data_IF_710500769895
#
_entry.id   IF_710500769895
#
_cell.length_a   1.000
_cell.length_b   1.000
_cell.length_c   1.000
_cell.angle_alpha   90.00
_cell.angle_beta   90.00
_cell.angle_gamma   90.00
#
_symmetry.space_group_name_H-M   'P 1'
#
loop_
_entity.id
_entity.type
_entity.pdbx_description
1 polymer ?
#
# COMPACT_ATOMS: atom_id res chain seq x y z
N UNK A 1 -0.59 -12.60 -8.19
CA UNK A 1 0.92 -12.49 -8.27
C UNK A 1 1.52 -11.50 -7.83
N UNK A 2 0.97 -10.54 -8.41
CA UNK A 2 2.01 -9.43 -7.77
C UNK A 2 1.99 -8.62 -6.09
N UNK A 3 1.05 -9.07 -5.69
CA UNK A 3 1.32 -9.44 -3.90
C UNK A 3 2.26 -10.40 -3.38
N UNK A 4 1.82 -11.54 -3.80
CA UNK A 4 3.22 -12.35 -3.74
C UNK A 4 4.50 -12.14 -3.75
N UNK A 5 4.53 -11.69 -5.04
CA UNK A 5 6.28 -10.52 -5.30
C UNK A 5 6.85 -9.95 -4.51
N UNK A 6 5.37 -8.90 -4.16
CA UNK A 6 5.91 -7.98 -3.41
C UNK A 6 6.12 -8.28 -1.86
N UNK A 7 5.24 -9.23 -1.40
CA UNK A 7 5.80 -9.89 0.03
C UNK A 7 6.90 -10.95 -0.09
N UNK A 8 7.29 -11.61 -1.06
CA UNK A 8 9.01 -11.39 -1.41
C UNK A 8 10.12 -10.93 -1.16
N UNK A 9 9.84 -9.34 -1.76
CA UNK A 9 10.61 -8.44 -1.25
C UNK A 9 10.86 -7.90 0.01
N UNK A 10 9.90 -7.89 0.58
CA UNK A 10 9.34 -7.19 1.60
C UNK A 10 9.68 -8.58 3.05
N UNK A 11 9.76 -9.52 2.67
CA UNK A 11 10.53 -10.94 3.71
C UNK A 11 12.05 -10.46 3.42
N UNK A 12 12.77 -9.96 2.62
CA UNK A 12 13.99 -10.07 2.63
C UNK A 12 14.47 -8.54 2.74
N UNK A 13 13.39 -7.53 3.13
CA UNK A 13 13.70 -6.24 3.64
C UNK A 13 14.08 -6.25 4.99
N UNK A 14 15.17 -5.73 6.13
CA UNK A 14 15.05 -6.04 7.45
C UNK A 14 13.73 -4.88 7.86
N UNK A 15 13.02 -5.18 9.11
CA UNK A 15 12.19 -4.23 9.50
C UNK A 15 10.85 -4.40 9.34
N UNK A 16 10.68 -5.02 8.24
CA UNK A 16 9.27 -5.31 7.55
C UNK A 16 8.55 -6.57 8.36
N UNK A 17 7.70 -6.50 8.25
CA UNK A 17 6.88 -8.29 8.27
C UNK A 17 5.23 -8.13 7.42
N UNK A 18 5.73 -8.79 6.46
CA UNK A 18 4.41 -8.68 5.13
C UNK A 18 3.81 -9.68 5.90
N UNK A 19 1.73 -9.47 5.46
CA UNK A 19 1.20 -9.99 5.24
C UNK A 19 0.11 -10.30 4.78
N UNK A 20 -0.55 -11.32 3.77
CA UNK A 20 -1.10 -11.11 2.64
C UNK A 20 -2.73 -11.36 3.35
N UNK A 21 -3.49 -10.59 2.93
CA UNK A 21 -4.83 -10.77 3.56
C UNK A 21 -5.54 -12.30 3.13
N UNK A 22 -4.75 -12.58 2.00
CA UNK A 22 -5.55 -14.02 1.34
C UNK A 22 -3.97 -14.35 0.60
N UNK A 23 -4.07 -15.75 1.06
CA UNK A 23 -3.10 -16.52 0.21
C UNK A 23 -3.54 -17.83 -0.96
N UNK A 24 -4.86 -17.65 -1.13
CA UNK A 24 -5.42 -18.69 -2.04
C UNK A 24 -6.30 -17.47 -3.02
N UNK A 25 -7.39 -18.43 -4.05
CA UNK A 25 -8.26 -18.06 -4.92
C UNK A 25 -9.63 -18.03 -4.10
N UNK A 26 -9.74 -17.19 -3.40
CA UNK A 26 -11.07 -17.01 -2.31
C UNK A 26 -11.65 -15.42 -2.33
N UNK A 27 -12.84 -16.01 -2.03
CA UNK A 27 -13.13 -13.81 -1.70
C UNK A 27 -13.11 -13.59 -0.05
N UNK A 28 -12.48 -12.86 -0.03
CA UNK A 28 -12.40 -12.06 1.05
C UNK A 28 -12.93 -10.99 1.56
N UNK A 29 -14.33 -10.47 2.30
CA UNK A 29 -15.07 -9.23 2.31
C UNK A 29 -14.22 -7.99 2.72
N UNK A 30 -14.73 -7.23 2.08
CA UNK A 30 -14.06 -5.69 2.70
C UNK A 30 -14.08 -5.55 4.00
N UNK A 31 -14.89 -5.99 5.11
CA UNK A 31 -14.98 -5.03 5.96
C UNK A 31 -13.63 -6.52 6.98
N UNK A 32 -13.85 -7.59 5.96
CA UNK A 32 -13.06 -8.54 7.02
C UNK A 32 -11.29 -8.51 6.43
N UNK A 33 -11.16 -8.21 5.40
CA UNK A 33 -9.67 -7.41 4.92
C UNK A 33 -9.54 -6.47 6.03
N UNK A 34 -10.20 -5.60 6.15
CA UNK A 34 -9.69 -4.34 7.08
C UNK A 34 -9.39 -4.79 8.56
N UNK A 35 -10.45 -6.09 8.92
CA UNK A 35 -10.34 -6.58 10.50
C UNK A 35 -9.13 -7.39 10.41
N UNK A 36 -8.38 -8.00 9.31
CA UNK A 36 -7.20 -8.62 9.76
C UNK A 36 -6.08 -7.90 9.92
N UNK A 37 -6.25 -6.88 8.90
CA UNK A 37 -4.83 -5.83 8.88
C UNK A 37 -5.15 -5.16 10.05
N UNK A 38 -5.59 -4.79 10.60
CA UNK A 38 -6.35 -4.06 12.42
C UNK A 38 -5.69 -5.67 13.15
N UNK A 39 -6.15 -6.57 13.71
CA UNK A 39 -5.70 -7.94 14.28
C UNK A 39 -4.36 -7.87 14.34
N UNK A 40 -3.65 -7.63 12.87
CA UNK A 40 -2.12 -7.86 12.57
C UNK A 40 -1.27 -6.80 12.97
N UNK A 41 -1.86 -5.82 13.61
CA UNK A 41 -1.51 -4.47 13.95
C UNK A 41 -0.43 -3.73 12.89
N UNK A 42 -1.18 -3.88 11.48
CA UNK A 42 -0.38 -3.48 10.56
C UNK A 42 0.02 -1.75 10.39
N UNK A 43 0.64 -1.81 10.22
CA UNK A 43 1.61 0.07 9.82
C UNK A 43 1.01 0.36 8.59
N UNK A 44 0.97 -0.30 7.44
CA UNK A 44 0.40 0.08 6.13
C UNK A 44 -0.62 -1.13 5.76
N UNK A 45 -1.72 -0.79 4.62
CA UNK A 45 -2.69 -1.54 4.12
C UNK A 45 -2.37 -1.29 2.75
N UNK A 46 -1.85 -1.67 1.62
CA UNK A 46 -1.73 -2.00 -0.02
C UNK A 46 -2.90 -2.88 -0.47
N UNK A 47 -3.71 -2.48 -1.07
CA UNK A 47 -5.04 -3.10 -2.11
C UNK A 47 -4.36 -2.93 -3.15
N UNK A 48 -4.31 -4.46 -3.86
CA UNK A 48 -3.37 -3.99 -5.48
C UNK A 48 -4.48 -4.91 -6.56
N UNK A 49 -4.73 -4.56 -7.08
CA UNK A 49 -6.05 -4.20 -8.13
C UNK A 49 -5.47 -4.30 -9.98
N UNK A 50 -6.25 -4.81 -10.62
CA UNK A 50 -5.89 -4.85 -12.24
C UNK A 50 -7.33 -5.06 -12.74
N UNK A 51 -8.30 -3.63 -12.56
CA UNK A 51 -9.67 -4.26 -12.41
C UNK A 51 -10.52 -3.53 -14.46
N UNK A 52 -11.41 -3.59 -14.81
CA UNK A 52 -12.03 -3.25 -16.00
C UNK A 52 -12.26 -2.23 -15.95
N UNK A 53 -12.55 -1.02 -17.01
CA UNK A 53 -13.67 0.29 -16.90
C UNK A 53 -13.94 0.04 -17.89
N UNK A 54 -15.12 0.97 -18.50
CA UNK A 54 -15.97 1.26 -19.27
C UNK A 54 -15.23 1.28 -20.34
N UNK A 55 -14.23 2.22 -20.33
CA UNK A 55 -13.55 2.47 -22.08
C UNK A 55 -12.18 1.52 -22.29
N UNK A 56 -12.34 0.89 -23.06
CA UNK A 56 -11.16 -0.27 -23.36
C UNK A 56 -9.93 0.46 -23.66
N UNK A 57 -9.94 1.75 -23.57
CA UNK A 57 -8.73 3.05 -24.25
C UNK A 57 -7.97 3.62 -23.01
N UNK A 58 -8.72 3.40 -21.71
CA UNK A 58 -8.00 3.27 -20.40
C UNK A 58 -6.51 2.84 -20.31
N UNK A 59 -5.56 3.26 -19.68
CA UNK A 59 -4.47 2.81 -19.54
C UNK A 59 -3.26 3.11 -18.35
N UNK A 60 -2.75 2.40 -18.08
CA UNK A 60 -1.42 3.16 -17.06
C UNK A 60 -2.07 2.61 -15.28
N UNK A 61 -0.76 2.91 -14.45
CA UNK A 61 -1.18 2.40 -13.11
C UNK A 61 -1.74 3.86 -12.56
N UNK A 62 -2.19 3.46 -11.13
CA UNK A 62 -3.01 4.65 -10.81
C UNK A 62 -2.82 4.39 -9.16
N UNK A 63 -2.94 5.16 -8.26
CA UNK A 63 -3.00 5.05 -6.84
C UNK A 63 -4.00 6.31 -6.51
N UNK A 64 -4.78 5.28 -5.13
CA UNK A 64 -5.89 6.12 -4.74
C UNK A 64 -5.97 5.98 -3.23
N UNK A 65 -6.45 6.79 -2.58
CA UNK A 65 -6.38 7.15 -1.30
C UNK A 65 -8.14 7.16 -1.10
N UNK A 66 -8.61 6.92 0.49
CA UNK A 66 -9.59 7.25 0.97
C UNK A 66 -10.20 8.63 0.92
N UNK A 67 -11.85 8.99 0.50
CA UNK A 67 -12.32 10.85 0.94
C UNK A 67 -13.49 9.94 1.68
N UNK A 68 -13.08 11.04 2.98
CA UNK A 68 -14.86 11.07 3.07
C UNK A 68 -15.89 12.17 2.66
N UNK A 69 -15.08 13.37 1.89
CA UNK A 69 -15.90 14.26 1.14
C UNK A 69 -16.38 13.91 -0.34
N UNK A 70 -16.30 13.01 -0.94
CA UNK A 70 -16.38 12.81 -2.45
C UNK A 70 -15.37 12.47 -3.07
N UNK A 71 -15.27 11.98 -4.49
CA UNK A 71 -14.60 11.64 -5.13
C UNK A 71 -13.40 12.80 -5.79
N UNK A 72 -12.28 12.87 -6.28
CA UNK A 72 -11.63 13.38 -6.65
C UNK A 72 -11.87 13.73 -8.27
N UNK A 73 -12.54 12.64 -9.00
CA UNK A 73 -13.07 12.47 -10.05
C UNK A 73 -14.05 11.76 -10.44
N UNK A 74 -14.49 11.27 -11.32
CA UNK A 74 -15.92 10.73 -12.33
C UNK A 74 -15.22 8.80 -12.35
N UNK A 75 -13.96 8.94 -12.84
CA UNK A 75 -13.48 7.70 -12.55
C UNK A 75 -12.74 7.17 -11.76
N UNK A 76 -12.52 7.82 -10.64
CA UNK A 76 -12.58 7.27 -9.20
C UNK A 76 -13.50 7.08 -8.54
N UNK A 77 -14.71 7.68 -8.65
CA UNK A 77 -16.16 7.35 -8.11
C UNK A 77 -17.07 6.24 -8.59
N UNK A 78 -16.26 6.13 -10.00
CA UNK A 78 -16.85 4.92 -10.37
C UNK A 78 -16.08 3.64 -10.21
N UNK A 79 -14.68 3.79 -9.91
CA UNK A 79 -13.54 2.69 -9.49
C UNK A 79 -13.94 2.22 -8.23
N UNK A 80 -14.56 3.45 -7.30
CA UNK A 80 -14.81 2.97 -5.75
C UNK A 80 -16.06 2.47 -6.01
N UNK A 81 -16.76 2.48 -6.37
CA UNK A 81 -18.52 2.57 -6.51
C UNK A 81 -18.47 0.54 -7.01
N UNK A 82 -17.80 0.39 -7.87
CA UNK A 82 -17.16 -1.20 -9.00
C UNK A 82 -16.51 -2.01 -7.61
N UNK A 83 -15.53 -1.40 -6.88
CA UNK A 83 -14.86 -2.21 -5.65
C UNK A 83 -15.70 -2.57 -4.59
N UNK A 84 -16.64 -1.01 -4.02
CA UNK A 84 -17.81 -1.40 -3.19
C UNK A 84 -18.70 -2.27 -3.22
N UNK A 85 -19.22 -2.94 -4.74
CA UNK A 85 -20.28 -3.37 -5.14
C UNK A 85 -19.64 -5.31 -5.08
N UNK A 86 -18.26 -5.21 -4.60
CA UNK A 86 -17.98 -6.40 -4.73
C UNK A 86 -18.02 -7.88 -3.53
N UNK A 87 -18.82 -7.33 -2.65
CA UNK A 87 -19.19 -7.55 -1.15
C UNK A 87 -20.48 -8.50 -1.81
N UNK A 88 -21.34 -7.59 -2.60
CA UNK A 88 -22.66 -8.08 -3.07
C UNK A 88 -22.22 -9.50 -4.27
N UNK A 89 -21.27 -9.59 -4.94
CA UNK A 89 -21.11 -10.52 -5.56
C UNK A 89 -20.42 -11.65 -4.97
N UNK A 90 -19.87 -11.34 -3.64
CA UNK A 90 -19.42 -12.21 -3.07
C UNK A 90 -20.17 -12.61 -2.02
N UNK A 91 -21.42 -12.66 -1.84
CA UNK A 91 -22.19 -13.10 -1.50
C UNK A 91 -22.51 -12.53 0.01
N UNK A 92 -22.02 -11.51 0.66
CA UNK A 92 -21.62 -10.82 1.93
C UNK A 92 -23.28 -9.53 1.94
N UNK A 93 -23.81 -9.64 2.58
CA UNK A 93 -25.28 -8.96 3.06
C UNK A 93 -24.71 -7.76 3.59
N UNK A 94 -25.71 -6.93 3.36
CA UNK A 94 -25.21 -5.31 3.47
C UNK A 94 -26.01 -4.76 4.84
N UNK A 95 -26.61 -5.97 5.65
CA UNK A 95 -27.42 -5.97 7.02
C UNK A 95 -26.08 -5.36 7.76
N UNK A 96 -24.76 -5.15 7.80
CA UNK A 96 -23.83 -5.09 8.92
C UNK A 96 -23.56 -3.39 8.65
N UNK A 97 -24.35 -2.72 8.88
CA UNK A 97 -24.30 -0.76 9.32
C UNK A 97 -23.34 -1.01 10.71
N UNK A 98 -21.72 -0.21 9.95
CA UNK A 98 -21.10 -0.02 10.78
C UNK A 98 -21.53 0.70 11.82
N UNK A 99 -21.46 0.35 13.18
CA UNK A 99 -21.43 1.00 14.26
C UNK A 99 -21.11 2.37 14.49
N UNK A 100 -21.78 3.61 14.45
CA UNK A 100 -21.51 4.86 14.16
C UNK A 100 -21.20 5.11 15.42
N UNK A 101 -20.40 4.62 16.49
CA UNK A 101 -20.58 5.15 18.03
C UNK A 101 -18.42 5.36 17.97
N UNK A 102 -18.73 6.44 17.82
CA UNK A 102 -17.31 6.97 18.27
C UNK A 102 -16.73 8.44 17.57
N UNK A 103 -17.35 9.43 17.51
CA UNK A 103 -17.27 10.41 16.58
C UNK A 103 -16.27 11.52 16.29
N UNK A 104 -15.68 11.83 17.42
CA UNK A 104 -15.10 13.58 17.81
C UNK A 104 -13.51 12.47 17.66
N UNK A 105 -12.91 11.82 18.24
CA UNK A 105 -11.85 10.95 18.22
C UNK A 105 -11.28 10.42 17.01
N UNK A 106 -12.53 9.41 16.81
CA UNK A 106 -12.19 8.89 14.93
C UNK A 106 -12.08 10.30 14.54
N UNK A 107 -12.61 11.44 14.30
CA UNK A 107 -12.21 12.37 12.98
C UNK A 107 -10.79 12.74 12.90
N UNK A 108 -10.54 13.41 14.32
CA UNK A 108 -9.19 13.55 14.45
C UNK A 108 -7.91 12.57 13.61
N UNK A 109 -7.98 10.99 14.23
CA UNK A 109 -7.66 10.02 13.85
C UNK A 109 -7.52 9.48 12.11
N UNK A 110 -8.66 9.93 11.87
CA UNK A 110 -8.88 9.84 10.03
C UNK A 110 -8.38 10.66 9.93
N UNK A 111 -8.26 12.17 9.71
CA UNK A 111 -7.59 12.79 9.21
C UNK A 111 -5.80 12.66 9.01
N UNK A 112 -5.30 12.02 10.18
CA UNK A 112 -3.85 11.96 10.26
C UNK A 112 -3.69 10.57 9.31
N UNK A 113 -4.46 9.78 9.32
CA UNK A 113 -4.40 8.88 8.54
C UNK A 113 -4.84 9.17 7.48
N UNK A 114 -5.83 9.90 7.13
CA UNK A 114 -5.86 10.10 5.47
C UNK A 114 -4.68 10.52 4.90
N UNK A 115 -4.17 11.81 6.18
CA UNK A 115 -2.84 12.71 4.99
C UNK A 115 -1.57 11.27 5.23
N UNK A 116 -1.47 10.42 5.80
CA UNK A 116 -0.48 9.35 5.83
C UNK A 116 -0.46 8.68 4.54
N UNK A 117 -2.21 8.04 4.34
CA UNK A 117 -2.27 7.40 3.10
C UNK A 117 -2.15 8.29 1.89
N UNK A 118 -2.23 9.40 1.66
CA UNK A 118 -1.50 10.73 0.28
C UNK A 118 -0.34 10.36 0.67
N UNK A 119 0.49 10.59 1.71
CA UNK A 119 1.79 10.62 1.51
C UNK A 119 2.30 9.16 0.96
N UNK A 120 1.93 8.32 1.43
CA UNK A 120 2.32 7.12 1.16
C UNK A 120 1.77 6.72 -0.16
N UNK A 121 0.60 7.15 -0.63
CA UNK A 121 0.16 7.23 -1.91
C UNK A 121 0.99 7.19 -2.68
N UNK A 122 1.11 8.89 -2.92
CA UNK A 122 2.36 9.85 -3.67
C UNK A 122 3.79 8.76 -3.66
N UNK A 123 4.66 8.42 -2.88
CA UNK A 123 6.17 7.69 -2.74
C UNK A 123 5.40 6.50 -3.78
N UNK A 124 4.28 6.05 -3.63
CA UNK A 124 4.08 4.40 -4.65
C UNK A 124 4.06 4.92 -5.77
N UNK A 125 3.04 6.01 -6.22
CA UNK A 125 2.75 6.33 -7.66
C UNK A 125 4.01 7.42 -8.20
N UNK A 126 4.99 8.27 -7.53
CA UNK A 126 5.97 8.49 -8.18
C UNK A 126 7.00 7.64 -8.45
N UNK A 127 7.42 6.38 -7.88
CA UNK A 127 7.94 5.12 -7.92
C UNK A 127 7.34 4.46 -9.25
N UNK A 128 6.14 3.58 -9.34
CA UNK A 128 5.38 3.67 -10.21
C UNK A 128 5.46 4.83 -12.08
N UNK A 129 6.04 5.78 -11.58
CA UNK A 129 5.93 6.22 -12.61
C UNK A 129 6.98 6.73 -13.23
N UNK A 130 8.37 6.07 -12.62
CA UNK A 130 9.95 5.93 -13.20
C UNK A 130 10.06 5.01 -14.60
N UNK A 131 8.73 3.63 -14.47
CA UNK A 131 9.14 2.69 -15.40
C UNK A 131 7.65 2.36 -15.65
N UNK A 132 6.95 3.21 -15.70
CA UNK A 132 5.54 2.59 -15.68
C UNK A 132 4.79 3.43 -16.37
N UNK A 133 3.87 3.72 -17.40
CA UNK A 133 2.69 4.45 -17.72
C UNK A 133 1.92 4.60 -16.63
N UNK A 134 1.83 5.91 -16.12
CA UNK A 134 0.72 6.04 -14.85
C UNK A 134 -1.10 7.20 -15.78
N UNK A 135 -1.89 6.41 -15.40
CA UNK A 135 -3.39 7.18 -16.22
C UNK A 135 -3.61 8.25 -15.01
N UNK A 136 -3.45 8.75 -14.35
CA UNK A 136 -2.90 9.70 -13.46
C UNK A 136 -1.52 10.46 -12.82
N UNK A 137 -1.44 11.45 -12.99
CA UNK A 137 -0.21 11.79 -11.95
C UNK A 137 -0.19 12.42 -11.02
N UNK A 138 -1.40 12.16 -10.26
CA UNK A 138 -1.63 12.43 -8.59
C UNK A 138 -2.45 11.37 -8.14
N UNK A 139 -2.12 11.08 -6.76
CA UNK A 139 -3.00 10.52 -5.83
C UNK A 139 -4.30 10.79 -6.32
N UNK A 140 -5.42 9.91 -6.45
CA UNK A 140 -6.83 10.17 -6.52
C UNK A 140 -7.55 9.79 -5.02
N UNK A 141 -8.93 10.43 -5.13
CA UNK A 141 -9.47 9.66 -3.64
C UNK A 141 -11.09 9.43 -4.08
N UNK A 142 -11.52 8.59 -3.22
CA UNK A 142 -13.02 8.40 -3.56
C UNK A 142 -13.22 7.32 -2.18
N UNK A 143 -14.63 6.92 -2.15
CA UNK A 143 -15.20 6.34 -0.86
C UNK A 143 -15.05 4.83 -1.03
N UNK A 144 -13.91 4.60 -0.89
CA UNK A 144 -13.74 3.10 -0.89
C UNK A 144 -13.76 2.85 0.08
N UNK A 145 -14.36 1.72 0.23
CA UNK A 145 -14.79 0.88 1.64
C UNK A 145 -13.29 -0.12 2.17
N UNK A 146 -12.81 -0.48 1.25
CA UNK A 146 -11.95 -1.23 1.81
C UNK A 146 -10.61 -0.47 2.26
N UNK A 147 -10.69 0.74 1.76
CA UNK A 147 -9.64 1.83 2.56
C UNK A 147 -10.39 2.35 3.82
N UNK A 148 -11.58 2.02 4.38
CA UNK A 148 -11.58 2.83 5.76
C UNK A 148 -11.42 2.25 6.95
N UNK A 149 -10.27 2.51 7.37
CA UNK A 149 -9.61 2.46 8.37
C UNK A 149 -9.33 3.44 9.15
N UNK A 150 -9.67 4.05 10.07
CA UNK A 150 -9.21 5.36 11.47
C UNK A 150 -7.71 5.43 11.55
N UNK A 151 -7.18 3.93 11.92
CA UNK A 151 -5.79 4.28 12.52
C UNK A 151 -4.64 3.09 11.11
N UNK A 152 -4.85 2.84 10.16
CA UNK A 152 -3.94 2.28 9.13
C UNK A 152 -4.36 2.99 7.61
N UNK A 153 -2.78 3.90 7.61
CA UNK A 153 -2.65 4.59 6.15
C UNK A 153 -2.65 3.31 5.23
N UNK A 154 -3.67 3.42 4.32
CA UNK A 154 -4.30 2.80 3.43
C UNK A 154 -4.45 3.10 2.03
N UNK A 155 -3.92 2.46 0.78
CA UNK A 155 -3.85 2.93 -0.77
C UNK A 155 -4.78 1.65 -1.12
N UNK A 156 -5.27 2.07 -2.31
CA UNK A 156 -5.27 1.02 -3.28
C UNK A 156 -4.49 1.48 -4.52
N UNK A 157 -4.06 0.11 -5.03
CA UNK A 157 -3.13 0.32 -6.06
C UNK A 157 -3.61 -0.18 -7.70
N UNK A 158 -3.96 0.30 -8.82
CA UNK A 158 -4.64 -0.32 -10.09
C UNK A 158 -3.31 -0.38 -10.50
N UNK A 159 -2.88 -1.68 -11.08
CA UNK A 159 -1.67 -1.97 -11.99
C UNK A 159 -1.85 -1.92 -13.60
N UNK A 160 -2.98 -1.60 -13.53
CA UNK A 160 -3.36 -1.24 -14.97
C UNK A 160 -4.58 -1.81 -15.17
N UNK A 161 -5.42 -1.64 -16.35
CA UNK A 161 -7.18 -2.00 -15.98
C UNK A 161 -7.12 -3.28 -17.30
N UNK A 162 -7.46 -4.56 -17.16
CA UNK A 162 -7.84 -5.22 -17.91
C UNK A 162 -8.91 -5.36 -18.99
N UNK A 163 -9.28 -4.56 -18.48
CA UNK A 163 -10.64 -3.90 -20.15
C UNK A 163 -9.91 -3.64 -21.16
N UNK A 164 -8.29 -3.46 -21.32
CA UNK A 164 -7.39 -2.62 -22.23
C UNK A 164 -6.31 -4.44 -23.32
N UNK A 165 -6.93 -4.84 -23.66
CA UNK A 165 -6.21 -5.87 -24.52
C UNK A 165 -4.48 -5.71 -24.21
N UNK A 166 -4.07 -4.44 -24.49
CA UNK A 166 -2.53 -4.15 -24.38
C UNK A 166 -1.96 -4.47 -22.68
N UNK A 167 -2.57 -3.81 -22.09
CA UNK A 167 -2.44 -4.16 -20.35
C UNK A 167 -2.98 -5.23 -20.52
N UNK A 168 -3.66 -6.17 -20.03
CA UNK A 168 -4.06 -7.31 -19.88
C UNK A 168 -3.35 -8.58 -20.58
N UNK A 169 -2.38 -8.04 -21.34
CA UNK A 169 -1.14 -8.89 -22.17
C UNK A 169 0.38 -8.46 -21.32
N UNK A 170 -0.10 -6.92 -20.93
CA UNK A 170 1.76 -6.95 -20.12
C UNK A 170 1.00 -7.34 -18.67
N UNK A 171 0.04 -7.03 -18.28
CA UNK A 171 -0.57 -7.94 -16.79
C UNK A 171 0.06 -9.24 -16.29
N UNK A 172 -0.63 -10.14 -17.63
CA UNK A 172 -0.43 -12.14 -17.77
C UNK A 172 1.25 -11.80 -17.49
N UNK A 173 2.21 -11.21 -17.66
CA UNK A 173 3.44 -11.50 -18.11
C UNK A 173 4.54 -11.25 -16.40
N UNK A 174 5.25 -12.14 -16.53
CA UNK A 174 5.62 -12.10 -15.08
C UNK A 174 6.74 -11.14 -15.05
N UNK A 175 7.31 -10.83 -15.94
CA UNK A 175 8.60 -9.47 -15.94
C UNK A 175 7.82 -8.38 -15.47
N UNK A 176 6.41 -7.91 -16.37
CA UNK A 176 5.83 -6.93 -15.42
C UNK A 176 5.00 -6.90 -14.60
N UNK A 177 4.43 -8.26 -13.92
CA UNK A 177 4.34 -8.60 -12.37
C UNK A 177 5.65 -8.45 -11.59
N UNK A 178 6.51 -8.49 -11.76
CA UNK A 178 7.37 -7.94 -11.11
C UNK A 178 7.76 -7.03 -10.94
N UNK A 179 8.28 -6.16 -11.95
CA UNK A 179 8.43 -5.06 -12.36
C UNK A 179 7.28 -3.70 -11.14
N UNK A 180 5.82 -4.26 -11.17
CA UNK A 180 5.14 -3.56 -10.49
C UNK A 180 5.35 -3.83 -8.93
N UNK A 181 5.53 -5.07 -8.81
CA UNK A 181 6.50 -5.33 -7.43
C UNK A 181 7.43 -4.46 -6.64
N UNK A 182 7.81 -4.73 -7.98
CA UNK A 182 9.39 -3.67 -7.36
C UNK A 182 8.96 -2.13 -6.61
N UNK A 183 8.19 -1.48 -8.24
CA UNK A 183 7.82 -0.24 -8.02
C UNK A 183 6.73 0.40 -6.38
N UNK A 184 6.29 -0.84 -6.38
CA UNK A 184 5.99 -0.91 -5.05
C UNK A 184 6.27 -0.84 -4.03
N UNK A 185 7.01 -1.72 -3.64
CA UNK A 185 8.24 -1.80 -2.96
C UNK A 185 8.75 -0.71 -2.88
N UNK A 186 9.64 -0.38 -3.41
CA UNK A 186 10.13 0.74 -3.33
C UNK A 186 10.04 2.20 -2.84
N UNK A 187 8.76 2.96 -3.16
CA UNK A 187 8.19 4.06 -2.93
C UNK A 187 6.95 3.34 -1.63
N UNK A 188 6.96 2.53 -1.01
CA UNK A 188 6.53 2.03 0.12
C UNK A 188 7.43 1.80 1.61
N UNK A 189 9.20 1.33 1.41
CA UNK A 189 10.46 1.51 1.32
C UNK A 189 10.33 2.55 1.95
N UNK A 190 10.34 3.73 0.75
CA UNK A 190 10.91 5.26 0.61
C UNK A 190 10.12 5.67 1.56
N UNK A 191 8.42 5.62 1.81
CA UNK A 191 7.60 5.92 2.75
C UNK A 191 7.83 5.76 3.93
N UNK A 192 8.17 4.60 4.83
CA UNK A 192 8.62 4.09 6.14
C UNK A 192 9.71 4.64 6.07
N UNK A 193 10.88 5.28 5.30
CA UNK A 193 12.46 5.86 5.70
C UNK A 193 12.44 6.86 6.40
N UNK A 194 11.25 7.55 5.85
CA UNK A 194 10.77 8.71 5.96
C UNK A 194 9.85 9.10 7.25
N UNK A 195 8.63 7.78 7.47
CA UNK A 195 8.09 8.21 8.25
C UNK A 195 7.90 6.65 9.13
N UNK A 196 8.48 6.11 9.95
CA UNK A 196 9.05 4.84 10.57
C UNK A 196 8.12 5.21 11.97
N UNK A 197 7.20 3.95 12.21
CA UNK A 197 6.39 3.59 13.10
C UNK A 197 7.22 3.89 14.12
N UNK A 198 6.96 4.74 15.82
CA UNK A 198 7.46 4.23 16.75
C UNK A 198 7.88 2.99 17.11
N UNK A 199 8.77 2.53 17.98
CA UNK A 199 9.49 1.69 18.26
C UNK A 199 9.91 0.92 17.30
N UNK A 200 10.40 0.73 16.33
CA UNK A 200 10.32 -0.23 15.49
C UNK A 200 11.63 -0.17 15.18
N UNK A 201 11.94 -1.19 14.01
CA UNK A 201 13.77 -1.23 13.89
C UNK A 201 14.09 0.11 12.68
N UNK A 202 12.93 0.41 12.04
CA UNK A 202 13.06 1.42 11.01
C UNK A 202 13.55 2.98 12.08
N UNK A 203 12.84 3.20 13.18
CA UNK A 203 12.71 4.08 14.02
C UNK A 203 13.91 4.10 14.73
N UNK A 204 14.77 3.40 15.08
CA UNK A 204 15.63 3.13 15.87
C UNK A 204 16.90 3.24 14.91
N UNK A 205 16.65 2.73 13.69
CA UNK A 205 17.88 3.11 12.36
C UNK A 205 17.75 4.78 12.12
N UNK A 206 16.69 5.39 12.13
CA UNK A 206 16.85 6.49 11.97
C UNK A 206 17.10 7.26 12.92
N UNK A 207 16.97 7.33 14.16
CA UNK A 207 17.54 8.11 15.58
C UNK A 207 19.10 8.01 15.75
N UNK A 208 19.45 6.70 15.06
CA UNK A 208 20.97 6.36 15.29
C UNK A 208 21.81 6.52 14.11
N UNK A 209 21.27 7.32 13.23
CA UNK A 209 21.43 7.58 11.77
C UNK A 209 22.39 6.44 11.01
N UNK A 210 22.01 5.53 11.24
CA UNK A 210 23.23 4.14 10.63
C UNK A 210 22.30 4.42 9.65
N UNK A 211 23.85 5.32 8.57
CA UNK A 211 23.39 4.76 7.39
C UNK A 211 24.45 3.71 7.14
N UNK A 212 24.36 2.79 5.89
CA UNK A 212 25.22 1.68 5.28
C UNK A 212 27.06 2.94 6.11
N UNK A 213 27.94 1.76 6.14
CA UNK A 213 29.15 1.77 6.46
C UNK A 213 29.42 0.86 5.59
N UNK A 214 30.47 1.70 4.36
CA UNK A 214 31.35 0.62 3.67
C UNK A 214 32.63 0.18 4.58
N UNK A 215 32.63 -1.10 4.68
CA UNK A 215 34.03 -1.57 5.55
C UNK A 215 35.25 -1.11 4.54
N UNK A 216 36.63 -0.58 5.39
CA UNK A 216 37.29 -0.59 4.44
C UNK A 216 38.63 -0.53 5.39
N UNK A 217 39.71 -1.69 4.67
CA UNK A 217 40.81 -2.02 5.01
C UNK A 217 41.53 -1.61 6.35
N UNK A 218 41.63 -2.21 7.53
CA UNK A 218 41.49 -1.52 9.00
C UNK A 218 40.95 -1.72 9.81
N UNK A 219 39.62 -1.75 9.70
CA UNK A 219 38.07 -2.03 10.59
C UNK A 219 38.42 -3.37 10.87
N UNK A 220 37.26 -2.86 12.10
CA UNK A 220 36.81 -4.12 13.07
C UNK A 220 35.77 -4.11 13.54
N UNK A 221 35.01 -5.16 13.97
CA UNK A 221 33.63 -4.93 14.14
C UNK A 221 33.36 -4.49 15.55
N UNK A 222 34.11 -4.14 16.41
CA UNK A 222 34.36 -3.65 17.58
C UNK A 222 34.34 -2.21 17.21
N UNK A 223 35.28 -1.57 16.64
CA UNK A 223 35.36 -0.11 16.28
C UNK A 223 34.49 0.40 15.72
N UNK A 224 33.81 -0.27 14.32
CA UNK A 224 32.26 0.02 13.98
C UNK A 224 31.50 0.22 14.70
N UNK A 225 31.30 -0.68 16.00
CA UNK A 225 29.86 -0.98 16.79
C UNK A 225 29.77 0.13 17.74
N UNK A 226 31.40 0.84 17.99
CA UNK A 226 32.00 1.62 19.07
C UNK A 226 31.37 3.33 18.35
N UNK A 227 31.88 3.04 17.24
CA UNK A 227 31.76 4.11 16.22
C UNK A 227 30.42 4.58 16.47
N UNK A 228 29.27 3.93 15.76
CA UNK A 228 27.39 3.79 16.05
C UNK A 228 27.07 3.49 16.95
N UNK A 229 27.35 3.37 18.05
CA UNK A 229 26.89 3.23 19.62
C UNK A 229 26.33 1.88 19.47
N UNK A 230 26.50 0.63 18.86
CA UNK A 230 25.80 -0.29 18.37
C UNK A 230 26.49 -1.77 19.66
N UNK A 231 25.66 -2.51 20.15
CA UNK A 231 26.42 -3.30 20.32
C UNK A 231 27.34 -4.67 19.43
N UNK A 232 27.98 -5.24 19.72
CA UNK A 232 28.60 -6.47 18.78
C UNK A 232 27.82 -7.53 19.42
N UNK A 233 27.06 -8.38 18.33
CA UNK A 233 26.12 -9.56 18.77
C UNK A 233 27.13 -10.47 18.10
#
# INVERSE_FOLDING_TARGET
>A
RVARYLKELFDNEKGFTPILIRDGDYYVSLKRRRQIARQSKADAFLSIHADAFKSKNVSGASVYALSTRGASSTAASYLAERENSADLIGGVSLSDKDDLLASVLTDLSMTATLDASLNLGNRVLGSLGQSSKLHKKSVEQAAFAVLKSPDIPSILIETGFISNPVEAKKLSSRDYQNKMAENIFRGVVSWFQTQPPPATFLAWRREKKIENYTIVSGDTLSAIALRFDVPVT
#
